data_IF_039773887915
#
_entry.id   IF_039773887915
#
_cell.length_a   1.000
_cell.length_b   1.000
_cell.length_c   1.000
_cell.angle_alpha   90.00
_cell.angle_beta   90.00
_cell.angle_gamma   90.00
#
_symmetry.space_group_name_H-M   'P 1'
#
loop_
_entity.id
_entity.type
_entity.pdbx_description
1 polymer ?
#
# COMPACT_ATOMS: atom_id res chain seq x y z
N UNK A 1 24.49 42.70 -26.97
CA UNK A 1 23.93 41.69 -27.28
C UNK A 1 24.02 40.76 -25.51
N UNK A 2 22.49 41.51 -24.81
CA UNK A 2 22.92 41.09 -23.31
C UNK A 2 20.90 40.69 -23.59
N UNK A 3 20.04 41.10 -24.50
CA UNK A 3 18.42 40.49 -24.63
C UNK A 3 18.25 39.75 -24.90
N UNK A 4 19.15 38.40 -25.47
CA UNK A 4 18.53 37.53 -26.23
C UNK A 4 18.61 35.83 -25.43
N UNK A 5 19.96 36.06 -24.31
CA UNK A 5 20.12 35.06 -23.32
C UNK A 5 18.95 35.42 -21.93
N UNK A 6 18.02 36.15 -22.17
CA UNK A 6 16.59 36.14 -20.81
C UNK A 6 15.79 35.90 -21.45
N UNK A 7 15.60 35.67 -22.63
CA UNK A 7 14.28 35.14 -23.55
C UNK A 7 13.86 33.56 -23.38
N UNK A 8 15.58 33.29 -23.66
CA UNK A 8 15.89 31.25 -23.48
C UNK A 8 15.44 30.72 -22.24
N UNK A 9 15.92 31.72 -21.21
CA UNK A 9 16.13 31.06 -20.18
C UNK A 9 14.12 31.17 -19.06
N UNK A 10 13.63 31.63 -20.27
CA UNK A 10 11.97 31.82 -19.44
C UNK A 10 11.52 30.68 -20.66
N UNK A 11 11.71 30.35 -21.76
CA UNK A 11 11.02 29.65 -22.80
C UNK A 11 11.91 28.08 -22.10
N UNK A 12 13.04 27.72 -21.73
CA UNK A 12 13.53 26.61 -21.10
C UNK A 12 12.52 25.70 -19.49
N UNK A 13 12.27 27.10 -18.62
CA UNK A 13 11.03 26.51 -17.64
C UNK A 13 9.67 26.03 -18.12
N UNK A 14 8.98 26.59 -18.96
CA UNK A 14 7.88 25.76 -19.34
C UNK A 14 7.56 24.35 -19.98
N UNK A 15 9.05 23.96 -20.83
CA UNK A 15 8.76 22.72 -21.22
C UNK A 15 9.22 21.66 -20.73
N UNK A 16 9.65 21.71 -19.51
CA UNK A 16 9.57 20.77 -18.32
C UNK A 16 8.11 20.09 -17.65
N UNK A 17 7.12 20.98 -17.90
CA UNK A 17 5.93 20.21 -17.33
C UNK A 17 4.99 19.42 -18.13
N UNK A 18 5.59 18.18 -18.62
CA UNK A 18 4.37 17.14 -19.77
C UNK A 18 4.94 15.90 -19.87
N UNK A 19 5.46 15.26 -18.62
CA UNK A 19 5.62 14.11 -18.69
C UNK A 19 5.31 13.36 -16.99
N UNK A 20 4.29 13.49 -16.90
CA UNK A 20 3.74 12.61 -15.84
C UNK A 20 2.27 11.74 -16.76
N UNK A 21 2.38 10.83 -17.57
CA UNK A 21 2.02 10.31 -17.93
C UNK A 21 1.54 8.99 -16.83
N UNK A 22 0.49 9.21 -16.07
CA UNK A 22 -0.34 8.62 -15.49
C UNK A 22 -0.49 7.24 -15.63
N UNK A 23 0.29 6.11 -15.74
CA UNK A 23 0.23 4.94 -15.72
C UNK A 23 -1.33 4.55 -14.94
N UNK A 24 -2.57 4.06 -15.82
CA UNK A 24 -3.83 3.99 -14.98
C UNK A 24 -3.13 2.35 -14.55
N UNK A 25 -3.03 2.64 -12.92
CA UNK A 25 -3.17 1.20 -12.15
C UNK A 25 -5.02 0.79 -12.43
N UNK A 26 -5.06 -0.17 -13.11
CA UNK A 26 -6.62 -0.84 -12.97
C UNK A 26 -6.49 -2.01 -11.49
N UNK A 27 -7.32 -1.10 -11.13
CA UNK A 27 -7.62 -1.48 -9.89
C UNK A 27 -8.82 -2.56 -10.57
N UNK A 28 -8.42 -3.78 -10.04
CA UNK A 28 -9.53 -4.91 -10.14
C UNK A 28 -10.37 -4.81 -8.96
N UNK A 29 -11.76 -4.38 -9.56
CA UNK A 29 -12.65 -4.64 -8.08
C UNK A 29 -12.60 -5.71 -7.80
N UNK A 30 -12.88 -6.12 -6.67
CA UNK A 30 -12.56 -7.34 -5.59
C UNK A 30 -14.18 -7.70 -5.18
N UNK A 31 -14.48 -8.88 -5.58
CA UNK A 31 -15.81 -9.58 -5.95
C UNK A 31 -16.38 -9.21 -4.49
N UNK A 32 -17.64 -8.14 -4.51
CA UNK A 32 -18.20 -8.31 -3.40
C UNK A 32 -18.72 -9.67 -2.69
N UNK A 33 -18.58 -10.23 -2.15
CA UNK A 33 -18.77 -11.39 -1.47
C UNK A 33 -19.98 -11.41 -0.82
N UNK A 34 -21.66 -11.18 -1.04
CA UNK A 34 -22.79 -10.75 -0.33
C UNK A 34 -23.08 -12.65 -0.09
N UNK A 35 -22.37 -12.55 1.48
CA UNK A 35 -22.95 -14.14 1.79
C UNK A 35 -24.41 -13.65 2.27
N UNK A 36 -25.47 -14.28 1.60
CA UNK A 36 -26.58 -14.05 1.71
C UNK A 36 -27.12 -15.69 2.30
N UNK A 37 -27.22 -15.89 3.84
CA UNK A 37 -27.62 -16.64 4.55
C UNK A 37 -28.92 -17.49 4.79
N UNK A 38 -29.31 -18.00 3.89
CA UNK A 38 -30.83 -18.39 3.38
C UNK A 38 -30.80 -19.34 4.41
N UNK A 39 -31.01 -19.08 6.19
CA UNK A 39 -31.36 -20.69 6.56
C UNK A 39 -32.57 -20.73 6.23
N UNK A 40 -33.61 -22.06 5.94
CA UNK A 40 -34.26 -22.77 6.33
C UNK A 40 -34.42 -24.02 5.59
N UNK A 41 -34.44 -25.35 6.22
CA UNK A 41 -35.05 -26.67 5.38
C UNK A 41 -34.06 -27.53 4.72
N UNK A 42 -34.07 -28.81 5.85
CA UNK A 42 -33.03 -29.76 5.78
C UNK A 42 -33.84 -30.61 4.69
N UNK A 43 -32.72 -31.06 4.20
CA UNK A 43 -33.21 -32.37 3.13
C UNK A 43 -31.42 -33.01 3.16
N UNK A 44 -31.62 -34.06 2.68
CA UNK A 44 -31.03 -35.51 2.47
C UNK A 44 -29.27 -35.19 2.21
N UNK A 45 -28.56 -36.12 3.08
CA UNK A 45 -27.31 -36.29 2.79
C UNK A 45 -26.62 -37.48 2.09
N UNK A 46 -27.18 -36.83 0.33
CA UNK A 46 -26.16 -37.58 -0.56
C UNK A 46 -24.93 -37.37 -0.11
N UNK A 47 -23.76 -38.10 -0.49
CA UNK A 47 -22.14 -37.96 -0.77
C UNK A 47 -21.91 -36.19 -1.75
N UNK A 48 -21.43 -35.35 -0.61
CA UNK A 48 -21.24 -34.16 -1.83
C UNK A 48 -20.01 -34.86 -2.64
N UNK A 49 -19.88 -34.71 -4.05
CA UNK A 49 -18.67 -35.17 -4.60
C UNK A 49 -17.26 -33.50 -4.02
N UNK A 50 -16.68 -34.32 -3.11
CA UNK A 50 -15.41 -33.68 -3.33
C UNK A 50 -14.83 -33.02 -4.41
N UNK A 51 -15.60 -31.73 -4.99
CA UNK A 51 -14.51 -30.56 -5.22
C UNK A 51 -13.50 -30.32 -4.18
N UNK A 52 -12.54 -30.75 -4.50
CA UNK A 52 -11.38 -30.41 -3.38
C UNK A 52 -11.46 -28.29 -4.44
N UNK A 53 -11.73 -27.47 -3.55
CA UNK A 53 -11.97 -26.33 -3.06
C UNK A 53 -10.44 -25.86 -3.00
N UNK A 54 -9.35 -25.94 -3.58
CA UNK A 54 -8.67 -24.84 -3.60
C UNK A 54 -8.79 -23.51 -3.21
N UNK A 55 -9.10 -23.61 -2.06
CA UNK A 55 -9.10 -22.14 -0.92
C UNK A 55 -8.01 -21.01 -1.53
N UNK A 56 -7.97 -20.40 -2.67
CA UNK A 56 -6.95 -19.81 -2.95
C UNK A 56 -7.01 -19.08 -1.90
N UNK A 57 -6.00 -19.41 -0.86
CA UNK A 57 -6.03 -17.92 0.43
C UNK A 57 -4.91 -17.00 -0.22
N UNK A 58 -5.61 -15.74 -0.76
CA UNK A 58 -5.12 -14.82 -0.51
C UNK A 58 -3.91 -14.46 0.18
N UNK A 59 -2.79 -14.43 -0.70
CA UNK A 59 -1.37 -14.29 0.72
C UNK A 59 -1.44 -13.35 0.97
N UNK A 60 -1.09 -12.80 2.30
CA UNK A 60 -0.55 -11.50 2.88
C UNK A 60 0.29 -11.01 2.20
N UNK A 61 0.33 -9.25 1.90
CA UNK A 61 1.52 -8.24 1.85
C UNK A 61 2.58 -8.81 2.30
N UNK A 62 3.90 -8.54 1.37
CA UNK A 62 5.16 -8.54 2.02
C UNK A 62 5.92 -7.22 2.09
N UNK A 63 6.76 -7.21 2.52
CA UNK A 63 7.27 -6.09 3.19
C UNK A 63 8.40 -5.93 1.69
N UNK A 64 8.66 -6.65 1.13
CA UNK A 64 9.59 -6.11 -0.32
C UNK A 64 8.19 -5.75 -1.41
N UNK A 65 7.35 -6.36 -1.56
CA UNK A 65 6.70 -6.63 -2.65
C UNK A 65 5.23 -5.41 -2.40
N UNK A 66 5.11 -5.04 -1.34
CA UNK A 66 4.38 -4.01 -1.35
C UNK A 66 4.80 -2.93 -0.27
N UNK A 67 4.81 -3.43 1.09
CA UNK A 67 5.28 -1.74 2.13
C UNK A 67 6.07 -1.37 1.66
N UNK A 68 7.18 -1.45 0.92
CA UNK A 68 8.26 -1.11 0.97
C UNK A 68 7.96 0.29 0.10
N UNK A 69 6.88 -0.41 -1.23
CA UNK A 69 6.74 0.93 -2.31
C UNK A 69 5.90 1.83 -1.40
N UNK A 70 4.87 1.36 -0.42
CA UNK A 70 4.06 2.49 0.71
C UNK A 70 4.97 3.27 1.25
N UNK A 71 6.45 2.79 1.64
CA UNK A 71 6.91 3.52 2.45
C UNK A 71 7.94 4.24 2.25
N UNK A 72 8.50 4.22 0.94
CA UNK A 72 9.10 4.52 -0.12
C UNK A 72 8.31 6.17 -0.53
N UNK A 73 7.21 5.53 -0.95
CA UNK A 73 6.21 6.84 -1.74
C UNK A 73 5.88 7.65 -0.23
N UNK A 74 6.03 7.52 0.63
CA UNK A 74 5.05 8.18 1.86
C UNK A 74 5.91 8.39 3.20
N UNK A 75 6.93 7.57 3.54
CA UNK A 75 7.63 7.68 4.68
C UNK A 75 9.27 7.82 4.43
N UNK A 76 9.84 7.79 3.59
CA UNK A 76 11.35 7.50 3.45
C UNK A 76 12.14 9.26 3.42
N UNK A 77 11.36 10.21 3.17
CA UNK A 77 11.40 11.52 2.99
C UNK A 77 11.58 11.87 4.53
N UNK A 78 11.25 11.17 5.68
CA UNK A 78 11.57 11.77 6.86
C UNK A 78 12.14 10.58 8.06
N UNK A 79 12.15 9.12 6.81
CA UNK A 79 12.51 8.03 7.36
C UNK A 79 13.94 6.91 7.06
N UNK A 80 14.61 7.86 6.20
CA UNK A 80 15.10 7.55 5.18
C UNK A 80 16.99 7.05 5.99
N UNK A 81 17.98 6.98 5.32
CA UNK A 81 19.17 6.75 6.01
C UNK A 81 19.91 8.08 6.58
N UNK A 82 20.54 7.44 7.94
CA UNK A 82 20.35 8.47 8.77
C UNK A 82 19.87 9.45 9.77
N UNK A 83 18.25 8.92 9.19
CA UNK A 83 17.09 9.81 10.15
C UNK A 83 17.08 9.38 11.82
N UNK A 84 17.23 10.61 12.39
CA UNK A 84 17.31 10.69 13.71
C UNK A 84 15.77 9.96 14.28
N UNK A 85 14.57 9.87 13.39
CA UNK A 85 13.03 9.36 13.23
C UNK A 85 12.95 8.06 13.09
N UNK A 86 14.32 7.13 13.05
CA UNK A 86 14.26 5.79 12.48
C UNK A 86 14.52 5.54 10.71
N UNK A 87 14.70 4.36 10.80
CA UNK A 87 15.13 4.63 9.09
C UNK A 87 14.89 3.23 8.33
N UNK A 88 13.43 3.26 8.09
CA UNK A 88 12.49 2.43 7.33
C UNK A 88 12.81 2.33 5.78
N UNK A 89 14.21 2.39 5.61
CA UNK A 89 14.72 1.15 4.13
C UNK A 89 15.04 -0.03 5.02
N UNK A 90 15.09 -0.33 5.63
CA UNK A 90 15.30 -1.45 6.55
C UNK A 90 14.56 -2.52 7.43
N UNK A 91 14.26 -3.48 6.32
CA UNK A 91 13.05 -4.25 6.76
C UNK A 91 13.18 -4.81 8.48
N UNK A 92 14.15 -5.42 8.90
CA UNK A 92 14.46 -5.76 10.58
C UNK A 92 14.09 -4.21 11.03
N UNK A 93 14.38 -3.08 10.84
CA UNK A 93 13.68 -2.07 11.57
C UNK A 93 12.43 -1.50 11.31
N UNK A 94 11.61 -1.74 10.29
CA UNK A 94 10.16 -1.75 10.40
C UNK A 94 9.69 -3.14 11.16
N UNK A 95 9.92 -4.07 10.69
CA UNK A 95 9.59 -5.15 11.49
C UNK A 95 9.98 -5.50 13.47
N UNK A 96 10.60 -5.18 13.49
CA UNK A 96 10.96 -4.47 14.72
C UNK A 96 10.26 -3.59 15.81
N UNK A 97 9.52 -2.40 14.73
CA UNK A 97 8.65 -1.30 15.46
C UNK A 97 7.62 -1.26 14.66
N UNK A 98 6.99 -2.78 14.21
CA UNK A 98 5.92 -2.87 13.03
C UNK A 98 4.42 -2.47 14.17
N UNK A 99 4.26 -3.01 15.36
CA UNK A 99 3.48 -2.31 16.22
C UNK A 99 2.93 -0.88 16.29
N UNK A 100 4.17 -0.20 16.28
CA UNK A 100 4.28 1.43 16.94
C UNK A 100 4.09 1.84 15.52
N UNK A 101 4.48 1.67 14.45
CA UNK A 101 4.37 1.71 13.05
C UNK A 101 2.42 1.78 12.27
N UNK A 102 2.14 0.54 12.72
CA UNK A 102 0.87 0.14 13.03
C UNK A 102 0.12 1.06 13.93
N UNK A 103 -0.12 1.22 14.80
CA UNK A 103 -0.68 2.19 16.13
C UNK A 103 -0.59 3.38 15.38
N UNK A 104 0.17 3.96 14.71
CA UNK A 104 0.12 5.80 14.27
C UNK A 104 -0.03 5.79 12.55
N UNK A 105 -0.07 4.51 11.66
CA UNK A 105 -0.24 4.75 10.31
C UNK A 105 -1.89 4.42 10.20
N UNK A 106 -2.38 3.02 10.76
CA UNK A 106 -3.53 2.60 10.74
C UNK A 106 -4.12 3.01 12.03
N UNK A 107 -4.20 2.74 13.12
CA UNK A 107 -5.04 3.48 13.77
C UNK A 107 -5.52 4.96 14.31
N UNK A 108 -4.30 5.48 14.52
CA UNK A 108 -3.87 6.70 15.00
C UNK A 108 -3.94 7.85 13.49
N UNK A 109 -3.77 7.32 12.44
CA UNK A 109 -3.44 7.87 10.91
C UNK A 109 -2.79 9.32 11.30
N UNK A 110 -1.77 9.20 11.97
CA UNK A 110 -1.27 10.72 12.00
C UNK A 110 0.27 10.45 11.35
N UNK A 111 0.82 9.59 10.91
CA UNK A 111 1.78 9.49 9.94
C UNK A 111 1.04 9.07 8.45
N UNK A 112 1.97 9.88 7.24
CA UNK A 112 2.35 10.90 7.42
C UNK A 112 2.25 11.89 7.96
N UNK A 113 3.08 13.06 8.36
CA UNK A 113 2.31 13.98 8.97
C UNK A 113 1.51 15.61 8.16
N UNK A 114 1.77 14.70 6.34
CA UNK A 114 0.94 15.69 5.63
C UNK A 114 -1.12 14.74 5.24
N UNK A 115 -1.30 13.82 6.18
CA UNK A 115 -2.06 13.19 6.08
C UNK A 115 -2.25 12.14 6.34
N UNK A 116 -3.36 11.50 6.36
CA UNK A 116 -3.11 9.19 6.34
C UNK A 116 -2.75 8.99 5.01
N UNK A 117 -2.63 7.80 4.75
CA UNK A 117 -2.24 7.46 3.68
C UNK A 117 -4.30 6.58 3.16
N UNK A 118 -4.35 6.32 1.64
CA UNK A 118 -5.18 5.79 1.24
C UNK A 118 -6.09 4.71 1.84
N UNK A 119 -7.23 4.44 1.60
CA UNK A 119 -7.90 3.53 2.29
C UNK A 119 -6.99 2.21 1.81
N UNK A 120 -6.50 1.73 0.82
CA UNK A 120 -6.10 0.73 0.17
C UNK A 120 -4.52 0.66 1.16
N UNK A 121 -3.59 1.53 1.08
CA UNK A 121 -2.49 1.05 1.51
C UNK A 121 -2.31 0.97 3.29
N UNK A 122 -3.61 1.61 3.59
CA UNK A 122 -4.33 1.13 5.21
C UNK A 122 -4.12 -0.04 5.50
N UNK A 123 -4.96 -0.51 4.67
CA UNK A 123 -5.54 -2.29 4.22
C UNK A 123 -4.65 -3.03 4.02
N UNK A 124 -3.67 -2.76 2.92
CA UNK A 124 -2.15 -3.44 3.16
C UNK A 124 -0.87 -3.36 4.05
N UNK A 125 -1.29 -2.33 5.45
CA UNK A 125 -0.33 -2.21 6.05
C UNK A 125 -0.77 -2.93 7.54
N UNK A 126 -2.45 -3.39 7.34
CA UNK A 126 -3.13 -3.63 8.90
C UNK A 126 -2.71 -5.22 7.81
N UNK A 127 -3.50 -5.65 6.94
CA UNK A 127 -3.15 -7.18 6.56
C UNK A 127 -2.04 -7.84 6.72
N UNK A 128 -0.69 -7.10 6.18
CA UNK A 128 1.02 -6.94 6.53
C UNK A 128 1.28 -7.17 8.14
N UNK A 129 0.80 -6.29 9.17
CA UNK A 129 0.72 -6.45 10.11
C UNK A 129 0.17 -7.60 11.25
N UNK A 130 -1.07 -8.00 10.75
CA UNK A 130 -1.95 -8.85 10.90
C UNK A 130 -0.85 -10.51 10.62
N UNK A 131 -0.42 -10.28 9.70
CA UNK A 131 -0.09 -11.48 9.17
C UNK A 131 2.36 -11.69 9.94
N UNK A 132 1.99 -11.07 10.50
CA UNK A 132 2.99 -10.94 11.58
C UNK A 132 4.44 -10.06 11.03
N UNK A 133 3.84 -9.35 9.89
CA UNK A 133 4.69 -8.54 9.45
C UNK A 133 5.86 -9.58 8.15
N UNK A 134 5.26 -10.14 7.70
CA UNK A 134 6.33 -10.93 6.45
C UNK A 134 7.62 -10.51 5.83
N UNK A 135 8.58 -10.57 5.63
CA UNK A 135 9.50 -9.77 4.43
C UNK A 135 8.93 -9.95 2.94
#
# INVERSE_FOLDING_TARGET
MIMLQRRYRILLILTLLTLFTSCGVKHNPVPNVHIDYDVEGGIALEPIPDSGEDDDIAQPPTYRDTIFDILEQNCLLCHGNGSRFGNWKKYRAVAKKSEIIYQRVVVQKNMPPGGALSPLELEQFEAWYQADSPY
#
